data_IF_364609561043
#
_entry.id   IF_364609561043
#
_cell.length_a   1.000
_cell.length_b   1.000
_cell.length_c   1.000
_cell.angle_alpha   90.00
_cell.angle_beta   90.00
_cell.angle_gamma   90.00
#
_symmetry.space_group_name_H-M   'P 1'
#
loop_
_entity.id
_entity.type
_entity.pdbx_description
1 polymer ?
#
# COMPACT_ATOMS: atom_id res chain seq x y z
N UNK A 1 -88.06 -6.89 -23.21
CA UNK A 1 -87.53 -7.22 -21.75
C UNK A 1 -86.11 -7.69 -21.95
N UNK A 2 -85.21 -6.06 -21.67
CA UNK A 2 -84.00 -5.74 -21.65
C UNK A 2 -83.72 -5.68 -19.87
N UNK A 3 -83.11 -6.57 -19.12
CA UNK A 3 -82.57 -7.13 -18.00
C UNK A 3 -81.40 -6.08 -17.46
N UNK A 4 -81.61 -5.47 -16.69
CA UNK A 4 -79.96 -4.88 -16.33
C UNK A 4 -79.46 -5.57 -15.11
N UNK A 5 -77.89 -5.63 -15.88
CA UNK A 5 -77.16 -6.15 -14.85
C UNK A 5 -76.12 -5.09 -13.95
N UNK A 6 -76.27 -5.77 -12.95
CA UNK A 6 -75.96 -4.75 -11.67
C UNK A 6 -74.38 -4.48 -11.44
N UNK A 7 -74.70 -3.29 -11.09
CA UNK A 7 -73.04 -2.15 -10.77
C UNK A 7 -72.88 -2.56 -9.41
N UNK A 8 -72.05 -3.83 -9.30
CA UNK A 8 -71.67 -5.00 -7.85
C UNK A 8 -69.67 -4.40 -8.06
N UNK A 9 -69.10 -4.15 -8.67
CA UNK A 9 -68.01 -4.39 -8.89
C UNK A 9 -66.79 -3.29 -8.63
N UNK A 10 -67.15 -2.11 -8.41
CA UNK A 10 -66.38 -0.77 -8.07
C UNK A 10 -65.94 -0.17 -6.56
N UNK A 11 -66.42 -1.54 -5.42
CA UNK A 11 -66.51 -0.85 -3.98
C UNK A 11 -65.27 -1.56 -3.42
N UNK A 12 -64.40 -2.90 -3.94
CA UNK A 12 -63.06 -3.34 -3.45
C UNK A 12 -62.05 -2.57 -4.24
N UNK A 13 -62.09 -1.47 -5.06
CA UNK A 13 -60.42 -0.92 -5.23
C UNK A 13 -60.17 0.28 -4.31
N UNK A 14 -60.76 0.55 -3.52
CA UNK A 14 -60.52 1.95 -2.85
C UNK A 14 -59.82 1.69 -1.25
N UNK A 15 -59.83 0.34 -0.61
CA UNK A 15 -59.56 0.43 0.37
C UNK A 15 -58.01 -0.03 0.31
N UNK A 16 -57.20 -0.59 -0.66
CA UNK A 16 -55.91 -0.29 -0.60
C UNK A 16 -54.79 0.85 -0.89
N UNK A 17 -55.60 2.38 -1.52
CA UNK A 17 -55.09 3.29 -1.31
C UNK A 17 -54.30 3.85 0.18
N UNK A 18 -53.05 3.76 0.00
CA UNK A 18 -52.26 4.26 1.70
C UNK A 18 -53.11 5.46 1.93
N UNK A 19 -53.73 5.72 3.03
CA UNK A 19 -54.63 6.62 3.79
C UNK A 19 -53.14 7.51 4.40
N UNK A 20 -53.66 9.18 3.95
CA UNK A 20 -52.09 9.99 4.33
C UNK A 20 -51.41 9.63 5.24
N UNK A 21 -51.76 9.10 6.39
CA UNK A 21 -50.51 8.36 7.23
C UNK A 21 -49.07 7.67 6.69
N UNK A 22 -49.54 6.63 5.58
CA UNK A 22 -48.97 6.45 5.22
C UNK A 22 -48.00 6.88 4.07
N UNK A 23 -48.63 7.99 3.31
CA UNK A 23 -47.56 8.75 2.45
C UNK A 23 -46.20 9.60 3.19
N UNK A 24 -47.13 9.85 4.48
CA UNK A 24 -46.06 10.92 4.90
C UNK A 24 -44.63 9.46 5.66
N UNK A 25 -45.25 8.97 5.94
CA UNK A 25 -43.82 7.61 6.72
C UNK A 25 -43.39 7.60 5.61
N UNK A 26 -43.82 7.17 4.45
CA UNK A 26 -42.94 6.90 3.15
C UNK A 26 -42.15 8.12 2.53
N UNK A 27 -42.56 9.36 2.95
CA UNK A 27 -41.91 10.56 2.48
C UNK A 27 -40.55 10.51 3.59
N UNK A 28 -40.81 10.67 4.54
CA UNK A 28 -39.86 10.25 5.67
C UNK A 28 -38.37 9.62 5.84
N UNK A 29 -38.67 8.19 5.13
CA UNK A 29 -38.47 7.53 4.88
C UNK A 29 -37.21 7.40 3.81
N UNK A 30 -37.58 7.86 2.29
CA UNK A 30 -36.87 8.51 1.61
C UNK A 30 -36.14 9.39 1.84
N UNK A 31 -36.19 10.53 2.86
CA UNK A 31 -36.03 11.22 3.27
C UNK A 31 -34.72 10.99 3.45
N UNK A 32 -34.51 9.97 4.82
CA UNK A 32 -33.71 9.59 5.41
C UNK A 32 -32.68 8.84 4.58
N UNK A 33 -33.07 8.04 4.12
CA UNK A 33 -32.13 7.15 2.96
C UNK A 33 -31.52 7.80 2.02
N UNK A 34 -32.13 9.29 1.36
CA UNK A 34 -31.20 10.23 0.59
C UNK A 34 -30.24 10.79 1.29
N UNK A 35 -30.68 11.17 2.35
CA UNK A 35 -29.44 11.66 3.93
C UNK A 35 -28.33 10.82 3.91
N UNK A 36 -28.84 9.88 4.33
CA UNK A 36 -27.21 8.69 4.51
C UNK A 36 -26.62 8.94 3.04
N UNK A 37 -27.27 8.66 2.23
CA UNK A 37 -26.50 8.48 1.31
C UNK A 37 -25.83 9.75 0.29
N UNK A 38 -26.57 10.81 0.91
CA UNK A 38 -25.30 11.67 0.70
C UNK A 38 -24.35 12.37 1.69
N UNK A 39 -24.89 12.23 2.77
CA UNK A 39 -23.32 12.03 4.00
C UNK A 39 -22.32 11.10 3.74
N UNK A 40 -22.98 9.82 2.94
CA UNK A 40 -21.81 8.97 2.94
C UNK A 40 -21.38 9.12 1.24
N UNK A 41 -21.96 10.11 0.10
CA UNK A 41 -21.01 10.28 -0.77
C UNK A 41 -20.19 11.71 -0.63
N UNK A 42 -20.09 12.14 0.71
CA UNK A 42 -19.18 13.55 0.91
C UNK A 42 -17.64 12.88 1.03
N UNK A 43 -17.68 11.71 2.21
CA UNK A 43 -16.38 11.28 2.88
C UNK A 43 -15.64 10.16 1.81
N UNK A 44 -16.44 8.96 0.57
CA UNK A 44 -15.49 8.28 0.25
C UNK A 44 -15.24 9.20 -0.69
N UNK A 45 -13.79 9.41 -0.58
CA UNK A 45 -13.01 9.91 -2.14
C UNK A 45 -12.87 9.00 -3.42
N UNK A 46 -14.18 8.46 -3.93
CA UNK A 46 -14.39 8.06 -4.34
C UNK A 46 -14.69 8.25 -6.19
N UNK A 47 -13.97 8.08 -7.09
CA UNK A 47 -14.32 8.36 -8.49
C UNK A 47 -15.68 8.01 -8.68
N UNK A 48 -16.35 9.02 -9.10
CA UNK A 48 -17.99 9.38 -8.86
C UNK A 48 -18.73 8.65 -10.43
N UNK A 49 -18.18 8.39 -11.11
CA UNK A 49 -18.56 8.04 -12.92
C UNK A 49 -19.14 6.53 -12.83
N UNK A 50 -18.09 5.74 -12.25
CA UNK A 50 -19.09 4.00 -12.51
C UNK A 50 -20.16 3.91 -11.53
N UNK A 51 -19.95 4.67 -10.52
CA UNK A 51 -21.26 4.23 -9.18
C UNK A 51 -22.53 5.06 -9.85
N UNK A 52 -22.11 6.21 -10.72
CA UNK A 52 -23.72 6.82 -11.37
C UNK A 52 -24.02 6.48 -12.14
N UNK A 53 -23.46 5.86 -13.21
CA UNK A 53 -23.90 4.25 -14.27
C UNK A 53 -24.28 3.68 -13.44
N UNK A 54 -23.79 2.88 -12.94
CA UNK A 54 -24.37 1.60 -11.87
C UNK A 54 -25.93 1.74 -11.23
N UNK A 55 -25.92 3.15 -10.41
CA UNK A 55 -26.90 3.16 -9.00
C UNK A 55 -28.12 3.87 -10.06
N UNK A 56 -27.54 4.66 -11.40
CA UNK A 56 -28.75 5.70 -12.39
C UNK A 56 -29.19 4.50 -13.48
N UNK A 57 -28.79 3.44 -13.66
CA UNK A 57 -29.50 2.71 -14.77
C UNK A 57 -30.47 1.63 -14.16
N UNK A 58 -30.28 1.15 -12.55
CA UNK A 58 -31.16 0.26 -12.21
C UNK A 58 -32.20 1.08 -11.76
N UNK A 59 -32.22 2.03 -11.12
CA UNK A 59 -33.00 3.48 -10.65
C UNK A 59 -33.81 3.70 -11.95
N UNK A 60 -33.53 3.77 -13.37
CA UNK A 60 -34.10 4.17 -14.28
C UNK A 60 -34.85 2.90 -14.86
N UNK A 61 -34.43 2.03 -14.69
CA UNK A 61 -34.96 0.88 -15.21
C UNK A 61 -36.36 0.50 -14.23
N UNK A 62 -36.33 0.93 -12.64
CA UNK A 62 -37.35 0.27 -11.74
C UNK A 62 -38.50 1.76 -12.03
N UNK A 63 -38.02 2.80 -12.45
CA UNK A 63 -38.96 4.24 -12.58
C UNK A 63 -39.91 3.74 -14.19
N UNK A 64 -39.56 2.90 -14.90
CA UNK A 64 -40.15 3.10 -16.76
C UNK A 64 -41.41 2.69 -16.33
N UNK A 65 -42.22 3.13 -16.67
CA UNK A 65 -43.80 2.90 -15.85
C UNK A 65 -44.37 1.51 -16.78
N UNK A 66 -43.24 1.06 -18.23
CA UNK A 66 -43.66 -0.01 -18.54
C UNK A 66 -43.75 -1.64 -17.79
N UNK A 67 -42.29 -1.29 -17.11
CA UNK A 67 -41.69 -2.24 -16.39
C UNK A 67 -42.41 -2.34 -15.23
N UNK A 68 -43.19 -1.97 -14.46
CA UNK A 68 -43.89 -1.67 -13.51
C UNK A 68 -44.99 -2.82 -13.68
N UNK A 69 -45.72 -3.11 -14.47
CA UNK A 69 -47.21 -3.71 -14.35
C UNK A 69 -46.83 -5.43 -14.78
N UNK A 70 -45.52 -5.90 -14.79
CA UNK A 70 -44.94 -6.95 -15.05
C UNK A 70 -44.42 -7.66 -13.55
N UNK A 71 -43.69 -6.88 -12.75
CA UNK A 71 -43.18 -7.31 -11.85
C UNK A 71 -43.94 -6.72 -10.46
N UNK A 72 -44.46 -7.73 -9.37
CA UNK A 72 -44.77 -7.21 -8.36
C UNK A 72 -44.00 -6.66 -7.62
N UNK A 73 -44.57 -5.12 -6.99
CA UNK A 73 -43.64 -4.15 -6.65
C UNK A 73 -42.13 -4.33 -5.45
N UNK A 74 -42.81 -5.81 -5.11
CA UNK A 74 -41.41 -6.17 -4.28
C UNK A 74 -40.16 -6.90 -4.76
N UNK A 75 -40.74 -7.57 -5.96
CA UNK A 75 -39.51 -7.87 -6.73
C UNK A 75 -38.60 -7.27 -7.48
N UNK A 76 -38.76 -5.89 -7.81
CA UNK A 76 -38.03 -4.79 -8.43
C UNK A 76 -37.07 -4.32 -7.71
N UNK A 77 -37.67 -4.27 -6.56
CA UNK A 77 -36.33 -3.80 -5.18
C UNK A 77 -35.67 -4.66 -4.60
N UNK A 78 -35.66 -5.86 -4.87
CA UNK A 78 -35.15 -7.07 -4.59
C UNK A 78 -33.92 -7.06 -6.00
N UNK A 79 -34.60 -7.45 -6.98
CA UNK A 79 -33.38 -7.51 -7.88
C UNK A 79 -32.67 -6.16 -8.12
N UNK A 80 -32.93 -4.89 -7.99
CA UNK A 80 -32.31 -3.61 -8.11
C UNK A 80 -31.08 -3.71 -7.13
N UNK A 81 -31.21 -4.61 -5.56
CA UNK A 81 -30.53 -4.00 -4.56
C UNK A 81 -29.52 -5.20 -5.09
N UNK A 82 -30.30 -6.55 -5.41
CA UNK A 82 -28.98 -7.39 -5.51
C UNK A 82 -28.56 -7.10 -6.98
N UNK A 83 -28.33 -6.63 -8.04
CA UNK A 83 -27.77 -5.75 -8.99
C UNK A 83 -26.73 -4.82 -8.56
N UNK A 84 -27.02 -4.07 -7.67
CA UNK A 84 -26.01 -3.22 -7.00
C UNK A 84 -25.19 -3.54 -6.55
N UNK A 85 -25.59 -4.23 -5.19
CA UNK A 85 -24.80 -4.82 -4.53
C UNK A 85 -23.70 -6.00 -5.56
N UNK A 86 -23.66 -6.45 -6.37
CA UNK A 86 -23.19 -7.87 -7.21
C UNK A 86 -22.28 -6.69 -7.83
N UNK A 87 -22.64 -5.12 -8.54
CA UNK A 87 -21.53 -4.35 -9.01
C UNK A 87 -20.57 -3.78 -8.24
N UNK A 88 -20.94 -3.33 -7.26
CA UNK A 88 -20.02 -3.00 -6.26
C UNK A 88 -19.03 -3.88 -5.68
N UNK A 89 -19.57 -5.13 -6.11
CA UNK A 89 -18.50 -6.26 -5.00
C UNK A 89 -17.17 -6.21 -5.56
N UNK A 90 -16.21 -6.38 -6.92
CA UNK A 90 -15.10 -5.91 -7.33
C UNK A 90 -14.05 -4.67 -6.71
N UNK A 91 -15.08 -3.83 -6.15
CA UNK A 91 -14.47 -2.33 -5.74
C UNK A 91 -14.78 -1.86 -4.21
N UNK A 92 -15.31 -2.91 -3.66
CA UNK A 92 -15.21 -2.58 -1.90
C UNK A 92 -14.71 -3.97 -1.50
N UNK A 93 -13.60 -3.56 -0.47
CA UNK A 93 -13.03 -4.50 -0.25
C UNK A 93 -13.59 -5.34 0.71
N UNK A 94 -13.71 -7.10 0.31
CA UNK A 94 -14.69 -7.81 0.92
C UNK A 94 -15.53 -8.08 2.40
N UNK A 95 -15.10 -7.67 2.83
CA UNK A 95 -15.35 -7.23 3.94
C UNK A 95 -16.68 -6.09 4.68
N UNK A 96 -16.62 -5.31 4.13
CA UNK A 96 -17.88 -4.21 3.81
C UNK A 96 -18.89 -4.83 3.18
N UNK A 97 -18.53 -5.23 2.40
CA UNK A 97 -19.56 -6.18 1.32
C UNK A 97 -20.03 -7.25 1.98
N UNK A 98 -19.74 -8.05 2.81
CA UNK A 98 -20.64 -8.94 3.97
C UNK A 98 -21.08 -8.05 4.87
N UNK A 99 -20.11 -6.86 5.49
CA UNK A 99 -21.55 -5.86 6.72
C UNK A 99 -22.37 -5.43 5.76
N UNK A 100 -22.54 -5.09 4.76
CA UNK A 100 -23.38 -4.02 4.34
C UNK A 100 -24.43 -5.09 3.77
N UNK A 101 -24.03 -6.23 3.18
CA UNK A 101 -25.35 -7.59 3.25
C UNK A 101 -26.03 -8.26 4.17
N UNK A 102 -25.03 -8.12 5.54
CA UNK A 102 -25.41 -8.85 6.94
C UNK A 102 -26.63 -7.63 7.09
N UNK A 103 -25.95 -6.60 7.00
CA UNK A 103 -27.65 -5.37 7.45
C UNK A 103 -28.52 -5.08 6.46
N UNK A 104 -28.52 -5.14 5.17
CA UNK A 104 -29.15 -5.45 4.20
C UNK A 104 -30.24 -6.63 4.13
N UNK A 105 -29.57 -7.85 4.45
CA UNK A 105 -30.64 -8.94 4.90
C UNK A 105 -31.44 -8.65 6.51
N UNK A 106 -30.39 -8.10 7.31
CA UNK A 106 -31.33 -7.70 8.70
C UNK A 106 -32.47 -6.85 8.51
N UNK A 107 -32.07 -5.86 7.81
CA UNK A 107 -33.49 -4.57 7.46
C UNK A 107 -34.70 -5.63 7.30
N UNK A 108 -34.41 -6.28 6.10
CA UNK A 108 -35.29 -7.00 5.26
C UNK A 108 -36.17 -8.07 6.20
N UNK A 109 -35.02 -8.94 6.89
CA UNK A 109 -35.84 -9.99 7.76
C UNK A 109 -36.76 -8.72 8.87
N UNK A 110 -36.10 -7.91 9.41
CA UNK A 110 -36.86 -6.79 10.13
C UNK A 110 -38.07 -6.09 9.72
N UNK A 111 -38.36 -5.58 8.60
CA UNK A 111 -39.31 -5.30 8.15
C UNK A 111 -40.27 -6.41 7.56
N UNK A 112 -39.57 -7.85 7.46
CA UNK A 112 -41.07 -8.84 7.33
C UNK A 112 -41.88 -9.30 8.38
N UNK A 113 -40.93 -9.08 9.62
CA UNK A 113 -41.43 -9.29 10.78
C UNK A 113 -42.37 -8.68 11.39
N UNK A 114 -42.02 -7.47 11.35
CA UNK A 114 -43.00 -5.73 11.23
C UNK A 114 -44.29 -6.54 10.87
N UNK A 115 -44.57 -6.84 9.30
CA UNK A 115 -45.62 -6.92 8.59
C UNK A 115 -46.32 -7.87 9.25
N UNK A 116 -45.62 -9.41 9.63
CA UNK A 116 -46.44 -10.35 10.19
C UNK A 116 -47.12 -10.45 11.40
N UNK A 117 -47.24 -9.48 11.92
CA UNK A 117 -47.72 -8.96 13.78
C UNK A 117 -49.23 -8.90 13.54
N UNK A 118 -49.97 -9.36 11.70
CA UNK A 118 -50.96 -8.80 11.35
C UNK A 118 -51.94 -10.47 11.62
N UNK A 119 -51.48 -11.19 11.56
CA UNK A 119 -52.04 -12.50 11.22
C UNK A 119 -51.80 -14.02 11.04
N UNK A 120 -51.69 -14.75 11.78
CA UNK A 120 -51.56 -16.40 11.61
C UNK A 120 -50.98 -17.06 11.02
N UNK A 121 -49.10 -16.75 10.99
CA UNK A 121 -48.47 -17.86 10.69
C UNK A 121 -47.16 -17.29 11.37
N UNK A 122 -47.00 -18.28 12.74
CA UNK A 122 -45.90 -17.79 13.80
C UNK A 122 -44.51 -18.38 13.31
N UNK A 123 -44.52 -19.12 12.46
CA UNK A 123 -43.29 -19.85 12.23
C UNK A 123 -41.90 -19.80 11.27
N UNK A 124 -42.94 -19.07 10.37
CA UNK A 124 -42.20 -18.54 9.09
C UNK A 124 -40.58 -17.51 9.20
N UNK A 125 -40.75 -16.08 10.24
CA UNK A 125 -40.20 -15.79 10.43
C UNK A 125 -38.78 -16.15 10.83
N UNK A 126 -38.47 -17.00 11.66
CA UNK A 126 -37.53 -17.49 12.81
C UNK A 126 -36.55 -18.04 11.71
N UNK A 127 -36.88 -18.81 10.87
CA UNK A 127 -35.94 -19.26 9.42
C UNK A 127 -35.06 -18.38 9.04
N UNK A 128 -35.61 -17.43 8.62
CA UNK A 128 -34.72 -16.04 7.86
C UNK A 128 -33.89 -15.98 9.02
N UNK A 129 -33.61 -15.78 10.04
CA UNK A 129 -32.44 -14.83 10.58
C UNK A 129 -31.70 -15.54 10.70
N UNK A 130 -31.58 -17.10 11.01
CA UNK A 130 -30.25 -18.17 11.11
C UNK A 130 -29.25 -17.59 9.85
N UNK A 131 -30.01 -17.77 8.41
CA UNK A 131 -29.02 -17.91 7.32
C UNK A 131 -28.24 -16.22 7.49
N UNK A 132 -29.17 -15.31 7.83
CA UNK A 132 -28.72 -13.64 8.19
C UNK A 132 -27.59 -13.49 8.93
N UNK A 133 -27.09 -14.06 10.32
CA UNK A 133 -26.54 -14.21 11.72
C UNK A 133 -25.19 -15.00 10.99
N UNK A 134 -25.77 -16.36 10.19
CA UNK A 134 -24.53 -17.09 9.70
C UNK A 134 -23.22 -16.21 8.74
N UNK A 135 -24.19 -15.80 7.86
CA UNK A 135 -23.72 -14.75 6.66
C UNK A 135 -22.69 -13.36 7.53
N UNK A 136 -23.29 -13.39 8.53
CA UNK A 136 -22.45 -12.20 9.22
C UNK A 136 -21.16 -12.93 9.57
N UNK A 137 -21.63 -13.51 10.58
CA UNK A 137 -20.38 -14.08 11.13
C UNK A 137 -19.18 -15.06 10.52
N UNK A 138 -19.61 -15.76 9.00
CA UNK A 138 -18.83 -15.64 8.32
C UNK A 138 -18.15 -14.66 7.73
N UNK A 139 -18.43 -13.85 7.14
CA UNK A 139 -18.27 -12.49 7.04
C UNK A 139 -17.06 -12.26 7.64
N UNK A 140 -17.43 -11.68 9.00
CA UNK A 140 -16.54 -11.68 9.80
C UNK A 140 -15.43 -12.07 10.61
N UNK A 141 -15.09 -13.48 9.94
CA UNK A 141 -14.52 -14.35 10.43
C UNK A 141 -13.54 -14.17 9.47
N UNK A 142 -13.89 -14.27 8.03
CA UNK A 142 -13.09 -13.92 6.75
C UNK A 142 -12.70 -12.78 6.51
N UNK A 143 -13.12 -11.85 6.99
CA UNK A 143 -12.12 -10.75 7.25
C UNK A 143 -11.07 -10.12 8.09
N UNK A 144 -11.44 -11.35 9.53
CA UNK A 144 -10.85 -11.25 10.43
C UNK A 144 -9.08 -12.39 9.80
N UNK A 145 -9.14 -13.10 9.56
CA UNK A 145 -7.91 -14.01 8.87
C UNK A 145 -7.61 -13.05 7.76
N UNK A 146 -8.48 -12.54 7.23
CA UNK A 146 -7.38 -11.48 6.02
C UNK A 146 -7.09 -10.02 6.25
N UNK A 147 -7.01 -9.68 6.94
CA UNK A 147 -6.64 -8.80 8.38
C UNK A 147 -4.82 -8.67 8.75
N UNK A 148 -4.41 -10.12 8.78
CA UNK A 148 -3.22 -10.60 9.20
C UNK A 148 -2.31 -10.61 8.11
N UNK A 149 -3.22 -11.53 7.02
CA UNK A 149 -2.09 -11.16 5.82
C UNK A 149 -2.05 -9.84 5.12
N UNK A 150 -2.83 -8.50 5.32
CA UNK A 150 -2.47 -7.20 4.96
C UNK A 150 -1.80 -6.72 5.78
N UNK A 151 -1.72 -7.02 7.04
CA UNK A 151 -0.51 -6.49 8.18
C UNK A 151 0.74 -6.57 7.39
N UNK A 152 0.61 -8.28 7.19
CA UNK A 152 2.41 -9.05 6.75
C UNK A 152 2.65 -8.42 5.07
N UNK A 153 1.63 -8.07 4.24
CA UNK A 153 1.79 -7.50 2.89
C UNK A 153 2.46 -6.04 3.17
N UNK A 154 1.66 -5.22 3.83
CA UNK A 154 1.93 -3.67 4.11
C UNK A 154 3.17 -3.99 4.86
N UNK A 155 3.83 -4.59 5.71
CA UNK A 155 5.44 -4.80 6.53
C UNK A 155 5.93 -5.18 5.54
N UNK A 156 5.82 -5.80 4.34
CA UNK A 156 7.28 -6.21 3.57
C UNK A 156 6.92 -4.85 2.46
N UNK A 157 5.95 -4.58 1.87
CA UNK A 157 6.06 -2.89 1.28
C UNK A 157 6.98 -1.68 2.20
N UNK A 158 6.68 -1.73 3.35
CA UNK A 158 7.06 -0.78 4.22
C UNK A 158 8.80 -0.77 4.25
N UNK A 159 9.18 -2.44 4.67
CA UNK A 159 10.46 -2.82 4.50
C UNK A 159 11.55 -2.75 3.21
N UNK A 160 10.26 -3.00 2.14
CA UNK A 160 11.38 -2.65 0.56
C UNK A 160 10.81 -1.50 0.12
N UNK A 161 10.18 -0.82 0.54
CA UNK A 161 10.09 1.27 0.46
C UNK A 161 11.43 1.68 1.55
N UNK A 162 11.65 0.94 2.23
CA UNK A 162 12.80 1.60 3.59
C UNK A 162 13.95 0.92 3.31
N UNK A 163 14.25 0.07 2.47
CA UNK A 163 15.48 -0.45 1.96
C UNK A 163 15.81 -0.12 0.19
N UNK A 164 14.68 0.72 -0.34
CA UNK A 164 15.17 1.87 -1.60
C UNK A 164 14.93 3.15 -0.81
N UNK A 165 15.08 3.58 0.22
CA UNK A 165 15.41 4.69 0.55
C UNK A 165 16.28 4.72 1.12
N UNK A 166 16.87 3.99 1.49
CA UNK A 166 18.28 3.67 2.05
C UNK A 166 19.78 3.68 1.26
N UNK A 167 18.83 3.23 -0.57
CA UNK A 167 19.80 2.97 -1.49
C UNK A 167 20.12 4.06 -2.23
N UNK A 168 19.01 5.13 -1.70
CA UNK A 168 20.05 6.84 -2.11
C UNK A 168 20.62 7.47 -1.81
N UNK A 169 20.41 6.72 -0.18
CA UNK A 169 21.73 7.43 0.75
C UNK A 169 23.19 7.06 0.30
N UNK A 170 23.60 5.51 -0.16
CA UNK A 170 24.50 5.28 -0.72
C UNK A 170 25.33 5.99 -1.78
N UNK A 171 26.13 6.05 -1.65
CA UNK A 171 27.51 6.49 -3.26
C UNK A 171 26.87 6.28 -4.26
N UNK A 172 26.89 7.26 -5.44
CA UNK A 172 26.25 7.05 -6.66
C UNK A 172 27.42 6.24 -7.34
N UNK A 173 28.62 6.48 -7.39
CA UNK A 173 29.87 5.29 -7.45
C UNK A 173 31.08 4.92 -6.94
N UNK A 174 31.18 3.71 -7.39
CA UNK A 174 32.48 3.15 -6.38
C UNK A 174 33.30 4.33 -6.20
N UNK A 175 33.86 4.95 -7.25
CA UNK A 175 34.82 6.02 -7.04
C UNK A 175 34.37 6.95 -5.98
N UNK A 176 33.13 7.94 -5.72
CA UNK A 176 32.57 8.45 -5.10
C UNK A 176 32.84 7.85 -3.97
N UNK A 177 32.52 6.28 -3.09
CA UNK A 177 32.40 5.84 -2.25
C UNK A 177 33.83 5.92 -1.42
N UNK A 178 34.69 5.63 -1.78
CA UNK A 178 36.69 5.77 -2.02
C UNK A 178 36.68 6.96 -1.65
N UNK A 179 36.47 8.20 -2.39
CA UNK A 179 36.43 10.18 -1.69
C UNK A 179 35.88 9.95 -0.73
N UNK A 180 34.59 9.37 -0.52
CA UNK A 180 33.73 9.86 0.81
C UNK A 180 35.02 8.95 2.08
N UNK A 181 35.59 8.06 1.70
CA UNK A 181 35.86 7.17 2.89
C UNK A 181 37.58 7.65 3.19
N UNK A 182 37.81 8.60 2.08
CA UNK A 182 39.22 9.03 2.32
C UNK A 182 39.25 10.06 3.39
N UNK A 183 37.42 11.00 2.36
CA UNK A 183 37.50 12.27 3.46
C UNK A 183 37.30 12.14 4.91
N UNK A 184 36.26 10.66 5.22
CA UNK A 184 35.92 10.00 6.64
C UNK A 184 37.03 10.13 7.05
N UNK A 185 38.12 9.31 6.86
CA UNK A 185 39.10 9.09 7.18
C UNK A 185 40.45 10.32 7.73
N UNK A 186 40.37 11.58 7.40
CA UNK A 186 40.63 12.70 7.42
C UNK A 186 40.13 13.41 8.41
N UNK A 187 38.58 13.52 7.92
CA UNK A 187 37.26 14.28 9.04
C UNK A 187 36.47 13.11 9.47
N UNK A 188 36.76 13.46 11.45
CA UNK A 188 36.06 12.25 11.64
C UNK A 188 34.48 12.54 11.55
N UNK A 189 33.86 14.10 11.18
CA UNK A 189 32.84 14.06 11.82
C UNK A 189 31.93 13.42 10.40
N UNK A 190 32.43 12.81 9.40
CA UNK A 190 32.10 11.96 8.30
C UNK A 190 32.94 10.10 8.13
N UNK A 191 32.51 9.98 9.42
CA UNK A 191 32.79 8.82 9.60
C UNK A 191 31.55 7.58 9.79
N UNK A 192 30.50 8.16 10.59
CA UNK A 192 29.17 7.69 10.30
C UNK A 192 28.94 7.51 8.98
N UNK A 193 28.39 8.90 8.04
CA UNK A 193 28.19 8.29 6.93
C UNK A 193 29.16 7.58 5.85
N UNK A 194 30.18 7.07 5.96
CA UNK A 194 31.14 6.39 5.32
C UNK A 194 30.63 4.67 5.92
N UNK A 195 31.03 4.69 7.19
CA UNK A 195 30.22 3.30 7.71
C UNK A 195 28.82 2.92 7.78
N UNK A 196 28.06 3.74 7.31
CA UNK A 196 27.13 3.45 6.67
C UNK A 196 26.81 2.65 5.30
N UNK A 197 27.28 3.08 4.81
CA UNK A 197 28.11 2.47 2.98
C UNK A 197 28.63 0.85 3.36
N UNK A 198 29.05 0.62 4.20
CA UNK A 198 29.41 -0.89 4.10
C UNK A 198 28.54 -1.85 4.64
N UNK A 199 28.11 -3.26 3.99
CA UNK A 199 28.05 -4.56 4.68
C UNK A 199 28.08 -4.32 6.01
N UNK A 200 27.38 -4.78 7.03
CA UNK A 200 27.80 -5.54 8.16
C UNK A 200 29.56 -6.75 8.41
N UNK A 201 29.13 -7.40 7.04
CA UNK A 201 30.39 -8.34 6.70
C UNK A 201 31.85 -7.43 6.37
N UNK A 202 31.22 -6.37 5.49
CA UNK A 202 32.67 -5.70 4.97
C UNK A 202 32.94 -4.64 6.28
N UNK A 203 32.24 -4.23 7.09
CA UNK A 203 32.66 -3.22 7.97
C UNK A 203 33.45 -4.13 9.19
N UNK A 204 33.36 -5.29 9.21
CA UNK A 204 33.89 -6.40 10.62
C UNK A 204 35.20 -6.36 9.53
N UNK A 205 34.93 -6.91 8.18
CA UNK A 205 36.72 -7.09 7.08
C UNK A 205 37.82 -5.93 7.97
N UNK A 206 37.00 -4.94 7.48
CA UNK A 206 37.81 -3.43 7.36
C UNK A 206 38.48 -2.96 8.44
N UNK A 207 37.11 -3.59 9.49
CA UNK A 207 37.52 -3.52 11.17
C UNK A 207 38.84 -4.41 11.69
N UNK A 208 38.47 -5.85 11.46
CA UNK A 208 39.82 -6.69 11.82
C UNK A 208 40.74 -6.42 10.90
N UNK A 209 40.81 -5.91 9.71
CA UNK A 209 41.96 -6.04 8.62
C UNK A 209 43.01 -4.57 9.48
N UNK A 210 42.58 -3.00 9.84
CA UNK A 210 43.12 -2.66 11.16
C UNK A 210 42.97 -2.87 12.15
N UNK A 211 42.50 -3.84 12.68
CA UNK A 211 43.06 -4.39 14.40
C UNK A 211 42.10 -3.45 15.35
N UNK A 212 40.63 -2.97 14.61
CA UNK A 212 40.02 -2.27 15.04
C UNK A 212 38.73 -3.10 16.12
N UNK A 213 38.09 -2.49 16.72
CA UNK A 213 36.87 -3.30 17.12
C UNK A 213 35.74 -2.93 16.06
N UNK A 214 35.55 -2.01 15.53
CA UNK A 214 34.90 -1.62 14.22
C UNK A 214 34.91 -0.66 13.15
N UNK A 215 34.03 -0.19 12.56
CA UNK A 215 34.63 0.52 11.25
C UNK A 215 35.32 1.75 11.67
N UNK A 216 34.42 2.79 12.91
CA UNK A 216 34.57 4.42 13.14
C UNK A 216 36.37 3.93 13.66
N UNK A 217 36.73 2.86 14.25
CA UNK A 217 37.80 2.73 15.24
C UNK A 217 38.85 2.60 14.30
N UNK A 218 38.58 1.83 12.88
CA UNK A 218 39.62 1.36 11.82
C UNK A 218 39.84 2.44 11.17
N UNK A 219 38.91 3.80 10.68
CA UNK A 219 39.26 4.87 10.36
C UNK A 219 39.75 5.55 10.88
N UNK A 220 39.86 5.55 12.46
CA UNK A 220 40.38 6.80 13.55
C UNK A 220 41.79 5.97 13.66
N UNK A 221 42.26 4.49 13.20
CA UNK A 221 43.51 4.23 13.23
C UNK A 221 43.95 4.72 12.25
N UNK A 222 43.82 4.55 11.05
CA UNK A 222 44.15 5.17 9.33
C UNK A 222 44.25 6.61 9.70
N UNK A 223 43.71 7.44 10.26
CA UNK A 223 43.51 8.48 10.19
C UNK A 223 45.24 8.92 10.88
N UNK A 224 45.69 8.36 11.99
CA UNK A 224 46.88 8.16 12.71
C UNK A 224 48.13 8.62 11.59
N UNK A 225 48.07 7.87 10.35
CA UNK A 225 48.51 7.58 9.15
C UNK A 225 49.09 8.80 7.88
N UNK A 226 47.67 9.80 7.92
CA UNK A 226 47.58 10.84 7.70
C UNK A 226 48.78 11.69 7.79
N UNK A 227 49.43 11.88 7.03
CA UNK A 227 51.04 13.06 6.79
C UNK A 227 50.56 14.48 6.83
N UNK A 228 49.40 14.62 5.67
CA UNK A 228 49.47 15.79 5.13
C UNK A 228 47.56 15.95 4.73
N UNK A 229 47.15 16.54 5.96
CA UNK A 229 45.01 16.20 5.49
C UNK A 229 45.23 16.65 4.41
N UNK A 230 45.64 18.13 4.12
CA UNK A 230 45.02 18.82 2.60
C UNK A 230 45.38 17.88 1.25
N UNK A 231 46.55 17.55 0.96
CA UNK A 231 47.27 16.17 0.02
C UNK A 231 46.43 14.98 -0.03
N UNK A 232 46.06 14.86 0.98
CA UNK A 232 45.64 13.26 1.30
C UNK A 232 44.00 13.24 0.71
N UNK A 233 43.46 14.49 0.99
CA UNK A 233 42.05 14.65 0.62
C UNK A 233 41.56 15.22 -0.94
N UNK A 234 42.72 16.54 -1.19
CA UNK A 234 42.61 17.38 -1.73
C UNK A 234 43.11 16.63 -3.53
N UNK A 235 44.39 16.22 -2.84
CA UNK A 235 45.24 15.60 -4.19
C UNK A 235 45.21 14.42 -4.33
N UNK A 236 43.61 13.69 -3.81
CA UNK A 236 43.59 12.02 -4.64
C UNK A 236 43.65 11.75 -5.67
N UNK A 237 44.31 10.93 -6.47
CA UNK A 237 43.88 10.43 -7.79
C UNK A 237 43.61 8.66 -7.53
N UNK A 238 42.83 8.17 -8.12
CA UNK A 238 41.95 7.13 -8.79
C UNK A 238 42.32 7.01 -9.92
N UNK A 239 43.60 5.75 -9.72
CA UNK A 239 43.63 5.19 -11.53
C UNK A 239 42.89 5.29 -12.31
N UNK A 240 42.39 5.33 -13.71
CA UNK A 240 41.38 5.00 -14.10
C UNK A 240 41.23 3.38 -14.30
N UNK A 241 42.65 2.88 -14.38
CA UNK A 241 43.05 1.12 -13.67
C UNK A 241 42.33 0.08 -12.84
N UNK A 242 41.82 1.35 -11.99
CA UNK A 242 41.18 0.92 -10.72
C UNK A 242 40.28 0.26 -10.61
N UNK A 243 39.25 0.98 -11.71
CA UNK A 243 37.98 0.48 -11.33
C UNK A 243 37.68 -0.52 -12.82
N UNK A 244 37.21 -1.40 -12.15
CA UNK A 244 36.81 -2.73 -13.63
C UNK A 244 35.34 -1.39 -13.87
N UNK A 245 36.10 -1.00 -15.24
CA UNK A 245 35.48 -0.02 -16.28
C UNK A 245 34.36 -0.71 -17.16
N UNK A 246 34.23 -2.09 -17.22
CA UNK A 246 32.98 -2.81 -17.51
C UNK A 246 31.83 -2.51 -16.66
N UNK A 247 30.70 -2.15 -17.35
CA UNK A 247 29.68 -1.90 -16.30
C UNK A 247 29.39 -3.66 -16.14
N UNK A 248 29.05 -4.50 -15.04
CA UNK A 248 29.16 -5.96 -15.04
C UNK A 248 27.30 -5.73 -15.08
N UNK A 249 27.03 -7.13 -15.68
CA UNK A 249 25.75 -7.39 -15.88
C UNK A 249 24.88 -7.39 -14.82
N UNK A 250 23.46 -7.02 -14.98
CA UNK A 250 22.64 -6.38 -13.89
C UNK A 250 22.93 -7.43 -12.47
N UNK A 251 23.31 -6.62 -11.51
CA UNK A 251 23.89 -7.54 -10.26
C UNK A 251 25.12 -8.35 -9.88
N UNK A 252 25.92 -8.16 -10.98
CA UNK A 252 27.05 -8.62 -10.70
C UNK A 252 28.27 -7.60 -9.56
N UNK A 253 28.65 -8.32 -8.89
CA UNK A 253 29.60 -6.72 -8.18
C UNK A 253 30.80 -6.43 -8.85
N UNK A 254 31.22 -5.12 -8.49
CA UNK A 254 32.10 -3.99 -9.29
C UNK A 254 33.17 -4.01 -7.92
N UNK A 255 34.61 -4.30 -8.64
CA UNK A 255 35.67 -4.09 -7.68
C UNK A 255 36.14 -2.81 -8.41
N UNK A 256 36.92 -2.53 -6.65
CA UNK A 256 38.05 -1.22 -6.78
C UNK A 256 39.14 -1.37 -5.96
N UNK A 257 40.29 -1.29 -7.08
CA UNK A 257 41.27 -0.84 -6.33
C UNK A 257 41.89 0.24 -5.84
N UNK A 258 41.48 0.60 -4.41
CA UNK A 258 41.92 1.60 -3.39
C UNK A 258 43.48 1.10 -3.20
N UNK A 259 44.32 0.61 -3.50
CA UNK A 259 45.72 -0.05 -2.84
C UNK A 259 46.67 1.00 -3.64
N UNK A 260 46.02 1.46 -5.09
CA UNK A 260 47.18 2.06 -5.66
C UNK A 260 46.65 4.00 -6.20
N UNK A 261 46.16 4.51 -4.85
CA UNK A 261 45.77 5.83 -4.42
C UNK A 261 46.87 6.31 -5.44
N UNK A 262 46.81 8.01 -5.77
CA UNK A 262 47.95 8.54 -5.76
C UNK A 262 47.93 10.01 -5.35
N UNK A 263 48.49 10.72 -4.37
CA UNK A 263 48.29 12.18 -3.76
C UNK A 263 48.82 13.45 -4.51
N UNK A 264 49.39 13.58 -6.39
CA UNK A 264 49.78 14.12 -7.05
C UNK A 264 49.20 15.02 -7.72
N UNK A 265 49.43 16.52 -7.51
CA UNK A 265 48.47 17.41 -7.90
C UNK A 265 49.70 17.97 -9.01
N UNK A 266 49.25 17.97 -10.20
CA UNK A 266 49.52 18.40 -11.84
C UNK A 266 50.75 20.22 -11.43
N UNK A 267 49.93 20.73 -10.50
CA UNK A 267 50.65 22.14 -10.52
C UNK A 267 51.56 22.28 -9.69
N UNK A 268 51.61 21.62 -8.05
CA UNK A 268 52.18 22.07 -7.05
C UNK A 268 53.56 21.00 -7.20
N UNK A 269 53.45 19.92 -7.66
CA UNK A 269 54.08 18.58 -7.19
C UNK A 269 53.28 18.19 -6.13
N UNK A 270 52.68 16.44 -5.53
CA UNK A 270 52.44 16.10 -4.84
C UNK A 270 53.27 15.07 -3.74
N UNK A 271 52.93 14.93 -2.49
CA UNK A 271 53.62 13.92 -1.41
C UNK A 271 52.74 12.47 -2.28
N UNK A 272 53.44 11.84 -2.82
CA UNK A 272 53.53 10.71 -3.10
C UNK A 272 53.18 9.79 -1.57
N UNK A 273 53.19 10.17 -0.21
CA UNK A 273 53.26 9.20 0.68
C UNK A 273 52.05 10.26 1.70
N UNK A 274 51.10 10.93 1.07
CA UNK A 274 50.10 12.14 2.09
C UNK A 274 49.40 10.99 2.78
N UNK A 275 49.16 9.85 2.67
CA UNK A 275 48.65 9.46 4.19
C UNK A 275 48.10 7.49 3.58
N UNK A 276 47.56 6.50 4.05
CA UNK A 276 47.35 5.21 4.08
C UNK A 276 46.83 5.02 2.75
N UNK A 277 47.03 3.74 2.25
CA UNK A 277 46.11 3.17 0.83
C UNK A 277 44.71 2.42 1.95
N UNK A 278 44.05 2.56 1.50
CA UNK A 278 42.43 2.27 1.42
C UNK A 278 42.49 0.43 1.85
N UNK A 279 42.62 -0.08 0.25
CA UNK A 279 42.47 -1.86 0.36
C UNK A 279 41.52 -1.74 -1.03
N UNK A 280 41.47 -3.04 -1.72
CA UNK A 280 40.50 -3.13 -2.13
C UNK A 280 39.02 -3.82 -1.93
N UNK A 281 38.40 -2.50 -2.47
CA UNK A 281 36.64 -2.65 -2.17
C UNK A 281 36.06 -3.53 -3.42
N UNK A 282 34.72 -4.18 -2.57
CA UNK A 282 34.01 -4.93 -3.91
C UNK A 282 32.81 -3.85 -3.67
N UNK A 283 31.35 -3.54 -4.25
CA UNK A 283 30.60 -3.44 -4.44
C UNK A 283 29.53 -3.87 -5.19
N UNK A 284 28.26 -3.66 -4.75
CA UNK A 284 27.17 -3.94 -5.06
C UNK A 284 25.99 -2.63 -5.02
N UNK A 285 25.40 -2.96 -6.81
CA UNK A 285 24.66 -1.85 -6.66
C UNK A 285 22.68 -2.07 -5.86
N UNK A 286 22.49 -1.41 -5.05
CA UNK A 286 21.43 -1.09 -4.76
C UNK A 286 19.97 -1.16 -5.04
N UNK A 287 19.26 -1.59 -5.31
CA UNK A 287 18.07 -1.09 -6.00
C UNK A 287 17.84 -0.19 -7.44
N UNK A 288 19.11 -0.29 -7.87
CA UNK A 288 19.62 0.68 -9.16
C UNK A 288 19.89 2.19 -8.63
N UNK A 289 19.97 2.61 -7.67
CA UNK A 289 20.28 3.74 -6.98
C UNK A 289 22.19 3.81 -6.34
N UNK A 290 22.16 3.29 -5.33
CA UNK A 290 23.71 3.85 -5.08
C UNK A 290 24.57 2.20 -4.59
N UNK A 291 25.52 2.61 -4.06
CA UNK A 291 26.61 1.31 -4.08
C UNK A 291 26.85 0.87 -2.74
N UNK A 292 26.99 -0.14 -2.34
CA UNK A 292 26.96 -0.88 -0.89
C UNK A 292 28.69 -1.23 -0.86
N UNK A 293 29.47 -1.27 -0.21
CA UNK A 293 30.40 -2.14 0.00
C UNK A 293 30.02 -3.17 0.57
N UNK A 294 29.99 -4.57 0.29
CA UNK A 294 29.95 -6.00 0.26
C UNK A 294 30.91 -6.87 0.79
N UNK A 295 32.16 -6.57 0.25
CA UNK A 295 33.44 -6.97 0.55
C UNK A 295 34.95 -5.83 0.66
N UNK A 296 35.56 -6.37 1.83
CA UNK A 296 37.00 -5.66 1.91
C UNK A 296 37.85 -6.75 1.81
N UNK A 297 39.09 -5.88 1.76
CA UNK A 297 40.61 -6.45 1.35
C UNK A 297 41.76 -5.51 1.88
N UNK A 298 42.60 -5.40 2.78
CA UNK A 298 43.65 -4.83 2.70
C UNK A 298 44.47 -5.05 1.59
N UNK A 299 45.73 -3.97 1.39
CA UNK A 299 46.47 -3.92 0.58
C UNK A 299 47.67 -4.75 1.10
N UNK A 300 48.05 -5.60 0.04
CA UNK A 300 49.43 -6.50 0.13
C UNK A 300 50.39 -5.94 0.25
N UNK A 301 51.45 -6.09 1.53
CA UNK A 301 52.63 -5.31 1.45
C UNK A 301 53.54 -5.67 0.00
#
# INVERSE_FOLDING_TARGET
MVGRFGSGGQQVLSVLAPGQAGQKIQRRVLLGVGLLAFLLFWWSGWDWWPTVVYAVVPTLIVILPGVRRLVDESWGLIVGLTLAAFVLMPQVPGSLVATAWGLALGAVAASTIRRHRFGWRKWVPRAALVPAVALVVLGGLAWWAGAQDRAAEQARQAAEAHQHNVSKLLPTSPRSAVFALVEAVAVPTKADRVCFAFSPTAAAEFAAAHQAADCMGALAKLRTQVRTFYDYVNQLGIPTQAEETSPPPAGAPLHLDACHLTFTNFISGGDEHAGPQIGMLTFERQFGNGYLITDYQPCRP
#
